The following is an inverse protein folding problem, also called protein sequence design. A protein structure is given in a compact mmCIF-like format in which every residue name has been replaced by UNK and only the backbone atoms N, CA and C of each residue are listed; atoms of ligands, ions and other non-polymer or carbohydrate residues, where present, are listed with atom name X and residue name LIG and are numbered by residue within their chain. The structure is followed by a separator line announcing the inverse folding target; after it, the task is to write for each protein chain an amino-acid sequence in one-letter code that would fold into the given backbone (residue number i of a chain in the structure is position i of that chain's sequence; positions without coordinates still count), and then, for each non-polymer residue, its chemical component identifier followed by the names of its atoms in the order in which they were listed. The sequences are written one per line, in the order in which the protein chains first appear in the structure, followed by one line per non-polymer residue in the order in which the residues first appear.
data_IF_264121745293
#
_entry.id   IF_264121745293
#
_cell.length_a   1.000
_cell.length_b   1.000
_cell.length_c   1.000
_cell.angle_alpha   90.00
_cell.angle_beta   90.00
_cell.angle_gamma   90.00
#
_symmetry.space_group_name_H-M   'P 1'
#
loop_
_entity.id
_entity.type
_entity.pdbx_description
1 polymer ?
#
# COMPACT_ATOMS: atom_id res chain seq x y z
N UNK A 1 0.50 -12.11 -26.43
CA UNK A 1 0.67 -10.70 -25.26
C UNK A 1 1.89 -10.81 -24.51
N UNK A 2 2.80 -10.08 -24.40
CA UNK A 2 3.55 -10.00 -22.84
C UNK A 2 3.15 -8.70 -21.84
N UNK A 3 2.59 -9.23 -20.96
CA UNK A 3 2.02 -8.76 -19.47
C UNK A 3 2.62 -8.41 -18.52
N UNK A 4 4.32 -8.65 -18.47
CA UNK A 4 5.26 -8.25 -17.98
C UNK A 4 6.35 -7.53 -18.74
N UNK A 5 5.65 -6.11 -18.72
CA UNK A 5 6.89 -4.83 -19.39
C UNK A 5 7.44 -4.29 -18.28
N UNK A 6 8.58 -3.79 -18.62
CA UNK A 6 8.85 -2.71 -17.60
C UNK A 6 7.84 -1.70 -17.69
N UNK A 7 7.95 -0.46 -16.78
CA UNK A 7 6.95 0.34 -16.88
C UNK A 7 7.63 1.58 -16.99
N UNK A 8 7.11 2.62 -18.16
CA UNK A 8 7.89 3.47 -18.57
C UNK A 8 8.01 4.72 -17.17
N UNK A 9 8.52 5.57 -17.40
CA UNK A 9 8.93 6.44 -16.07
C UNK A 9 8.05 7.55 -15.46
N UNK A 10 7.03 7.37 -16.45
CA UNK A 10 5.76 8.44 -15.92
C UNK A 10 4.54 7.74 -16.29
N UNK A 11 4.63 6.17 -16.37
CA UNK A 11 3.57 5.51 -16.03
C UNK A 11 2.45 5.81 -15.27
N UNK A 12 1.03 5.77 -15.01
CA UNK A 12 0.07 5.74 -14.47
C UNK A 12 0.35 5.15 -13.27
N UNK A 13 1.13 3.62 -13.64
CA UNK A 13 0.60 2.72 -12.59
C UNK A 13 1.96 2.77 -12.20
N UNK A 14 2.75 3.32 -11.70
CA UNK A 14 3.80 3.56 -10.66
C UNK A 14 3.72 3.52 -9.63
N UNK A 15 4.41 3.07 -8.60
CA UNK A 15 4.29 2.60 -7.23
C UNK A 15 4.40 4.37 -6.93
N UNK A 16 3.67 3.84 -5.85
CA UNK A 16 3.55 5.66 -5.06
C UNK A 16 4.89 5.38 -3.90
N UNK A 17 4.91 6.63 -3.96
CA UNK A 17 5.70 6.95 -2.51
C UNK A 17 6.03 5.93 -0.88
N UNK A 18 4.67 5.82 -0.78
CA UNK A 18 4.65 5.56 0.49
C UNK A 18 4.60 3.79 0.60
N UNK A 19 4.14 3.34 -1.01
CA UNK A 19 4.27 1.84 -0.99
C UNK A 19 5.55 1.47 -1.92
N UNK A 20 5.89 2.46 -2.92
CA UNK A 20 8.11 1.73 -3.34
C UNK A 20 8.84 1.42 -2.45
N UNK A 21 9.32 0.41 -3.06
CA UNK A 21 10.67 -0.52 -2.29
C UNK A 21 10.37 -1.10 -0.86
N UNK A 22 9.08 -1.33 -0.31
CA UNK A 22 8.93 -1.84 1.12
C UNK A 22 8.44 -3.37 0.71
N UNK A 23 9.13 -4.30 1.49
CA UNK A 23 8.42 -5.41 1.94
C UNK A 23 6.75 -5.23 2.19
N UNK A 24 6.48 -6.24 2.23
CA UNK A 24 5.09 -6.70 2.98
C UNK A 24 4.48 -6.12 4.34
N UNK A 25 5.90 -6.37 5.14
CA UNK A 25 5.78 -6.65 6.27
C UNK A 25 5.79 -5.32 6.79
N UNK A 26 6.54 -4.43 6.73
CA UNK A 26 7.87 -3.24 6.51
C UNK A 26 6.10 -2.14 6.00
N UNK A 27 5.63 -2.79 5.02
CA UNK A 27 4.80 -1.48 4.61
C UNK A 27 3.29 -1.84 5.32
N UNK A 28 3.21 -3.27 6.18
CA UNK A 28 1.81 -3.83 7.10
C UNK A 28 2.21 -3.01 8.40
N UNK A 29 3.71 -2.68 8.43
CA UNK A 29 3.32 -1.91 9.97
C UNK A 29 3.63 -0.43 9.54
N UNK A 30 3.98 0.38 8.56
CA UNK A 30 3.62 1.58 8.08
C UNK A 30 2.44 2.09 8.48
N UNK A 31 1.59 1.09 7.61
CA UNK A 31 -0.08 1.18 7.61
C UNK A 31 -0.85 1.16 8.52
N UNK A 32 -0.39 0.23 9.64
CA UNK A 32 -0.69 0.73 11.11
C UNK A 32 -0.40 1.73 12.08
N UNK A 33 0.83 2.15 11.60
CA UNK A 33 1.09 3.75 12.22
C UNK A 33 0.69 4.88 11.47
N UNK A 34 -0.13 4.70 10.17
CA UNK A 34 -0.32 5.78 9.66
C UNK A 34 -1.48 6.95 10.29
N UNK A 35 -1.70 8.09 10.12
CA UNK A 35 -2.57 8.85 10.36
C UNK A 35 -3.82 8.85 9.65
N UNK A 36 -4.85 9.88 9.80
CA UNK A 36 -5.57 10.01 8.32
C UNK A 36 -5.47 11.06 7.70
N UNK A 37 -4.27 12.19 8.13
CA UNK A 37 -4.07 13.36 7.06
C UNK A 37 -2.45 12.71 6.66
N UNK A 38 -1.59 12.12 6.80
CA UNK A 38 -0.96 11.14 6.11
C UNK A 38 -1.30 10.19 5.02
N UNK A 39 -2.39 9.22 5.64
CA UNK A 39 -3.48 8.92 4.89
C UNK A 39 -4.15 9.44 3.97
N UNK A 40 -4.46 10.40 3.67
CA UNK A 40 -5.41 11.61 2.83
C UNK A 40 -4.44 11.75 1.77
N UNK A 41 -2.72 12.53 2.73
CA UNK A 41 -1.97 12.85 1.51
C UNK A 41 -1.10 11.88 0.35
N UNK A 42 -1.01 10.88 0.94
CA UNK A 42 -0.48 9.93 0.57
C UNK A 42 -1.04 8.92 -0.60
N UNK A 43 -2.72 8.79 -0.64
CA UNK A 43 -3.27 8.27 -1.01
C UNK A 43 -4.03 9.12 -2.38
N UNK A 44 -4.53 10.20 -1.90
CA UNK A 44 -4.44 11.43 -2.54
C UNK A 44 -4.57 10.66 -4.28
N UNK A 45 -6.04 11.47 -4.84
CA UNK A 45 -6.51 10.66 -6.20
C UNK A 45 -6.81 8.90 -6.09
N UNK A 46 -6.48 8.38 -5.29
CA UNK A 46 -6.22 6.67 -5.68
C UNK A 46 -7.45 5.76 -4.70
N UNK A 47 -8.01 5.35 -5.82
CA UNK A 47 -9.09 4.17 -5.35
C UNK A 47 -9.31 3.87 -4.03
N UNK A 48 -8.33 3.63 -3.61
CA UNK A 48 -7.77 2.48 -2.09
C UNK A 48 -8.34 4.01 -0.91
N UNK A 49 -8.98 5.85 -1.62
CA UNK A 49 -9.66 6.06 -0.52
C UNK A 49 -11.04 5.09 -0.25
N UNK A 50 -11.95 4.13 -0.79
CA UNK A 50 -12.97 3.77 -0.54
C UNK A 50 -12.92 2.66 0.45
N UNK A 51 -11.61 1.85 0.24
CA UNK A 51 -11.64 1.38 1.76
C UNK A 51 -11.13 2.02 3.19
N UNK A 52 -11.23 3.18 2.68
CA UNK A 52 -10.53 4.02 4.30
C UNK A 52 -9.58 3.80 5.17
N UNK A 53 -8.85 4.53 6.01
CA UNK A 53 -8.06 3.67 7.00
C UNK A 53 -8.04 2.63 7.54
N UNK A 54 -9.62 2.56 8.37
CA UNK A 54 -9.56 1.81 9.14
C UNK A 54 -9.54 0.24 8.47
N UNK A 55 -9.93 -0.09 7.38
CA UNK A 55 -10.19 -1.13 6.38
C UNK A 55 -8.97 -1.55 5.82
N UNK A 56 -8.19 -0.42 5.50
CA UNK A 56 -6.36 -0.71 5.35
C UNK A 56 -5.90 -1.35 6.67
N UNK A 57 -5.62 -0.90 7.77
CA UNK A 57 -5.16 -0.73 8.97
C UNK A 57 -5.49 -2.62 9.24
N UNK A 58 -6.97 -2.71 9.08
CA UNK A 58 -7.30 -4.47 9.43
C UNK A 58 -6.58 -4.97 8.06
N UNK A 59 -6.54 -4.83 7.31
CA UNK A 59 -6.05 -6.03 6.04
C UNK A 59 -4.33 -5.95 6.40
N UNK A 60 -3.58 -4.90 6.79
CA UNK A 60 -2.55 -4.97 7.52
C UNK A 60 -2.00 -5.95 8.76
N UNK A 61 -3.13 -5.80 9.87
CA UNK A 61 -3.13 -6.44 10.90
C UNK A 61 -3.29 -8.23 10.27
N UNK A 62 -3.98 -8.48 9.38
CA UNK A 62 -4.02 -10.10 9.19
C UNK A 62 -2.68 -10.31 7.86
N UNK A 63 -1.77 -9.42 7.60
CA UNK A 63 -0.73 -9.59 6.63
C UNK A 63 0.04 -9.98 7.52
N UNK A 64 0.22 -9.09 8.88
CA UNK A 64 1.29 -9.53 9.90
C UNK A 64 1.00 -10.73 10.65
N UNK A 65 0.13 -11.62 10.80
CA UNK A 65 -0.66 -12.13 11.59
C UNK A 65 0.04 -13.11 10.45
N UNK A 66 -0.41 -13.48 9.44
CA UNK A 66 -0.52 -14.62 8.35
C UNK A 66 1.16 -15.04 8.35
N UNK A 67 2.24 -14.04 8.37
CA UNK A 67 3.75 -13.86 8.33
C UNK A 67 4.00 -14.54 9.49
N UNK A 68 3.61 -14.38 10.31
CA UNK A 68 3.94 -14.89 12.10
C UNK A 68 3.32 -16.76 11.72
N UNK A 69 2.60 -16.73 11.31
CA UNK A 69 1.50 -18.37 10.82
C UNK A 69 2.32 -19.10 10.01
N UNK A 70 3.77 -18.73 9.44
CA UNK A 70 4.17 -19.20 8.15
C UNK A 70 5.91 -19.60 8.50
#
# INVERSE_FOLDING_TARGET
MKFSVELAEYSPFRAREFVAGKDAVTLARDILALDQAAFSAAFRKSPIKRVKLAGLRRNAAVVLRNEAER
#
